data_IF_825515031065
#
_entry.id   IF_825515031065
#
_cell.length_a   1.000
_cell.length_b   1.000
_cell.length_c   1.000
_cell.angle_alpha   90.00
_cell.angle_beta   90.00
_cell.angle_gamma   90.00
#
_symmetry.space_group_name_H-M   'P 1'
#
loop_
_entity.id
_entity.type
_entity.pdbx_description
1 polymer ?
#
# COMPACT_ATOMS: atom_id res chain seq x y z
N UNK A 1 -32.03 -67.22 -10.42
CA UNK A 1 -30.72 -67.70 -10.50
C UNK A 1 -29.94 -67.16 -10.33
N UNK A 2 -29.20 -66.81 -8.93
CA UNK A 2 -28.25 -67.87 -8.02
C UNK A 2 -26.91 -67.84 -9.03
N UNK A 3 -26.28 -67.01 -8.39
CA UNK A 3 -24.38 -66.75 -8.30
C UNK A 3 -23.80 -65.82 -7.43
N UNK A 4 -23.68 -65.49 -6.72
CA UNK A 4 -22.95 -65.74 -5.21
C UNK A 4 -21.31 -66.42 -5.89
N UNK A 5 -20.09 -65.15 -4.52
CA UNK A 5 -19.25 -65.52 -4.62
C UNK A 5 -18.07 -64.87 -5.46
N UNK A 6 -17.15 -64.38 -4.84
CA UNK A 6 -16.37 -64.52 -3.60
C UNK A 6 -15.00 -63.21 -3.26
N UNK A 7 -14.90 -62.62 -2.01
CA UNK A 7 -13.93 -61.91 -1.96
C UNK A 7 -12.48 -62.65 -1.21
N UNK A 8 -11.51 -62.09 -1.85
CA UNK A 8 -10.17 -62.11 -0.99
C UNK A 8 -9.32 -61.08 -0.83
N UNK A 9 -8.91 -61.09 0.53
CA UNK A 9 -7.99 -59.79 1.07
C UNK A 9 -6.37 -60.46 1.37
N UNK A 10 -5.59 -59.67 1.08
CA UNK A 10 -4.13 -59.94 0.98
C UNK A 10 -3.58 -58.81 1.65
N UNK A 11 -3.21 -59.06 3.24
CA UNK A 11 -2.35 -58.88 4.15
C UNK A 11 -1.08 -59.26 4.43
N UNK A 12 0.02 -58.05 4.21
CA UNK A 12 1.20 -58.84 4.66
C UNK A 12 2.03 -57.00 4.07
N UNK A 13 2.89 -56.82 5.01
CA UNK A 13 4.01 -57.24 6.25
C UNK A 13 4.14 -55.79 6.69
N UNK A 14 4.49 -55.71 8.28
CA UNK A 14 5.62 -54.62 8.97
C UNK A 14 6.83 -54.68 8.89
N UNK A 15 7.57 -53.73 8.39
CA UNK A 15 9.27 -53.56 8.51
C UNK A 15 9.33 -52.49 8.96
N UNK A 16 9.46 -52.48 10.67
CA UNK A 16 9.66 -51.49 10.97
C UNK A 16 12.11 -50.99 11.13
N UNK A 17 12.33 -49.82 10.44
CA UNK A 17 13.55 -49.66 10.48
C UNK A 17 14.02 -48.43 11.23
N UNK A 18 14.45 -48.64 12.31
CA UNK A 18 15.26 -47.74 13.25
C UNK A 18 16.72 -47.16 13.10
N UNK A 19 16.92 -46.13 12.38
CA UNK A 19 18.28 -45.40 12.56
C UNK A 19 18.82 -44.82 13.50
N UNK A 20 19.37 -45.75 14.53
CA UNK A 20 19.50 -44.50 15.79
C UNK A 20 21.18 -44.33 15.27
N UNK A 21 21.07 -42.64 15.15
CA UNK A 21 22.37 -42.27 15.11
C UNK A 21 23.13 -41.58 15.83
N UNK A 22 24.15 -41.85 16.49
CA UNK A 22 25.18 -41.50 17.36
C UNK A 22 25.40 -39.96 17.57
N UNK A 23 25.54 -39.96 18.90
CA UNK A 23 25.81 -38.69 19.65
C UNK A 23 27.65 -38.73 19.41
N UNK A 24 27.92 -37.97 18.53
CA UNK A 24 29.16 -37.25 18.89
C UNK A 24 29.30 -35.99 19.84
N UNK A 25 29.90 -36.10 21.50
CA UNK A 25 30.05 -34.82 22.10
C UNK A 25 31.55 -34.62 21.50
N UNK A 26 31.83 -33.44 21.14
CA UNK A 26 33.28 -32.43 21.09
C UNK A 26 32.92 -31.29 22.09
N UNK A 27 33.69 -31.74 23.58
CA UNK A 27 33.90 -30.45 24.32
C UNK A 27 35.60 -29.81 23.86
N UNK A 28 36.12 -29.05 24.38
CA UNK A 28 37.46 -28.70 24.54
C UNK A 28 37.55 -27.66 23.32
N UNK A 29 38.00 -26.35 23.26
CA UNK A 29 38.68 -25.67 24.74
C UNK A 29 38.47 -24.03 24.85
N UNK A 30 38.52 -23.53 25.96
CA UNK A 30 38.30 -22.50 26.62
C UNK A 30 40.04 -21.79 26.26
N UNK A 31 40.04 -20.36 25.96
CA UNK A 31 40.86 -19.24 26.64
C UNK A 31 41.02 -18.29 25.28
N UNK A 32 41.60 -16.84 25.72
CA UNK A 32 41.19 -15.67 26.74
C UNK A 32 41.10 -15.02 26.15
N UNK A 33 39.94 -13.81 26.68
CA UNK A 33 39.99 -12.45 26.71
C UNK A 33 40.90 -11.54 26.57
N UNK A 34 41.44 -10.64 25.44
CA UNK A 34 41.90 -9.63 25.76
C UNK A 34 41.60 -8.21 25.84
N UNK A 35 41.81 -7.95 26.73
CA UNK A 35 41.33 -6.11 27.06
C UNK A 35 42.48 -5.59 26.05
N UNK A 36 42.00 -4.70 25.22
CA UNK A 36 43.08 -3.50 25.27
C UNK A 36 42.82 -2.17 25.62
N UNK A 37 42.98 -1.93 26.42
CA UNK A 37 42.40 -0.18 26.62
C UNK A 37 42.72 0.19 25.52
N UNK A 38 41.97 1.72 24.81
CA UNK A 38 42.56 2.23 24.24
C UNK A 38 41.49 3.85 25.10
N UNK A 39 41.68 4.54 25.76
CA UNK A 39 41.53 5.97 26.60
C UNK A 39 41.60 6.66 24.77
N UNK A 40 40.71 6.76 24.29
CA UNK A 40 40.35 8.02 23.55
C UNK A 40 39.33 8.92 23.99
N UNK A 41 39.53 9.83 25.07
CA UNK A 41 38.50 10.79 24.91
C UNK A 41 38.41 11.71 23.82
N UNK A 42 37.42 11.97 23.13
CA UNK A 42 36.82 13.24 21.80
C UNK A 42 35.94 13.75 22.26
N UNK A 43 36.47 15.33 22.55
CA UNK A 43 35.64 16.29 22.84
C UNK A 43 34.34 16.03 21.98
N UNK A 44 33.17 16.48 22.48
CA UNK A 44 32.00 16.92 22.27
C UNK A 44 32.22 18.43 21.45
N UNK A 45 31.84 19.02 20.19
CA UNK A 45 31.35 19.96 19.93
C UNK A 45 30.54 20.43 19.40
N UNK A 46 29.28 21.40 19.64
CA UNK A 46 28.08 21.73 19.04
C UNK A 46 28.40 21.62 17.63
N UNK A 47 27.34 21.55 17.18
CA UNK A 47 26.99 21.56 15.57
C UNK A 47 26.37 22.98 15.47
N UNK A 48 26.66 23.58 14.82
CA UNK A 48 26.12 25.13 14.45
C UNK A 48 26.28 25.55 12.96
N UNK A 49 25.06 25.60 12.21
CA UNK A 49 25.43 25.93 10.49
C UNK A 49 25.59 25.76 9.42
N UNK A 50 25.07 26.01 7.85
CA UNK A 50 25.03 25.26 6.95
C UNK A 50 26.16 25.45 5.98
N UNK A 51 26.70 24.84 5.63
CA UNK A 51 27.47 25.32 3.90
C UNK A 51 27.08 25.62 2.94
N UNK A 52 27.10 26.63 1.78
CA UNK A 52 26.74 27.03 1.02
C UNK A 52 27.02 26.11 -0.61
N UNK A 53 25.70 25.99 -1.24
CA UNK A 53 25.71 25.82 -2.54
C UNK A 53 27.03 26.14 -3.84
N UNK A 54 28.24 25.56 -4.30
CA UNK A 54 28.56 25.80 -5.03
C UNK A 54 28.59 25.94 -6.26
N UNK A 55 28.27 26.92 -7.46
CA UNK A 55 28.16 27.29 -8.72
C UNK A 55 28.40 25.84 -9.85
N UNK A 56 27.82 25.95 -10.94
CA UNK A 56 27.77 25.72 -12.34
C UNK A 56 27.33 26.73 -13.27
N UNK A 57 27.51 26.82 -14.49
CA UNK A 57 27.28 28.03 -15.41
C UNK A 57 26.38 27.52 -16.34
N UNK A 58 26.07 28.05 -17.81
CA UNK A 58 25.26 28.13 -18.61
C UNK A 58 24.05 27.53 -19.42
N UNK A 59 23.75 28.40 -20.24
CA UNK A 59 23.38 29.59 -21.23
C UNK A 59 21.52 29.54 -20.87
N UNK A 60 21.01 30.68 -20.76
CA UNK A 60 21.13 32.14 -21.31
C UNK A 60 19.21 32.28 -21.83
N UNK A 61 18.90 33.25 -21.15
CA UNK A 61 17.86 34.42 -22.11
C UNK A 61 17.16 35.19 -21.37
N UNK A 62 17.65 36.56 -21.63
CA UNK A 62 17.59 38.29 -20.98
C UNK A 62 15.77 37.86 -20.90
N UNK A 63 15.00 38.94 -19.93
CA UNK A 63 13.86 39.86 -19.97
C UNK A 63 14.25 40.87 -19.76
N UNK A 64 14.13 42.10 -20.52
CA UNK A 64 14.76 43.52 -20.16
C UNK A 64 13.21 44.28 -19.99
N UNK A 65 13.75 44.97 -18.75
CA UNK A 65 12.92 45.68 -17.85
C UNK A 65 11.88 46.95 -18.54
N UNK A 66 11.03 47.59 -17.66
CA UNK A 66 10.04 48.05 -17.71
C UNK A 66 10.83 49.75 -16.91
N UNK A 67 11.20 50.66 -17.55
CA UNK A 67 11.12 52.14 -16.90
C UNK A 67 9.91 52.92 -17.48
N UNK A 68 9.55 53.47 -16.54
CA UNK A 68 8.67 55.03 -16.43
C UNK A 68 9.58 56.03 -16.37
N UNK A 69 9.36 57.08 -16.57
CA UNK A 69 8.85 58.88 -15.93
C UNK A 69 7.28 58.72 -16.39
N UNK A 70 6.96 59.48 -14.93
CA UNK A 70 6.30 61.20 -14.72
C UNK A 70 5.66 61.81 -15.76
N UNK A 71 4.67 62.43 -15.55
CA UNK A 71 4.00 64.06 -16.37
C UNK A 71 4.60 65.17 -15.45
N UNK A 72 3.70 66.71 -15.54
CA UNK A 72 2.18 66.38 -16.15
C UNK A 72 2.18 67.74 -16.90
N UNK A 73 0.89 68.32 -17.43
CA UNK A 73 0.78 69.37 -17.55
C UNK A 73 -0.13 69.90 -18.98
N UNK A 74 -1.20 69.96 -19.42
CA UNK A 74 -1.66 71.10 -19.93
C UNK A 74 -3.06 70.84 -20.39
N UNK A 75 -3.80 72.05 -20.22
CA UNK A 75 -5.34 72.55 -20.74
C UNK A 75 -5.51 72.73 -22.28
N UNK A 76 -6.51 72.38 -22.29
CA UNK A 76 -7.19 72.98 -23.89
C UNK A 76 -7.96 72.34 -25.24
N UNK A 77 -9.75 72.54 -24.83
CA UNK A 77 -10.07 72.89 -26.45
C UNK A 77 -11.03 71.98 -26.74
N UNK A 78 -12.30 72.03 -27.75
CA UNK A 78 -13.41 71.69 -27.83
C UNK A 78 -13.36 71.74 -29.49
N UNK A 79 -13.85 70.93 -30.34
CA UNK A 79 -14.46 70.86 -31.63
C UNK A 79 -14.60 69.39 -32.70
N UNK A 80 -15.57 68.93 -32.77
CA UNK A 80 -16.31 68.59 -33.54
C UNK A 80 -15.85 67.57 -34.75
N UNK A 81 -16.52 66.39 -35.44
CA UNK A 81 -16.39 65.68 -36.26
C UNK A 81 -16.46 65.79 -37.86
N UNK A 82 -16.32 64.88 -39.23
CA UNK A 82 -15.75 63.82 -38.90
C UNK A 82 -15.04 63.99 -40.24
N UNK A 83 -14.27 62.56 -40.68
CA UNK A 83 -13.33 62.60 -42.22
C UNK A 83 -13.37 60.92 -42.35
N UNK A 84 -14.68 60.45 -43.39
CA UNK A 84 -14.68 59.09 -43.63
C UNK A 84 -13.46 58.32 -44.17
N UNK A 85 -12.67 57.22 -43.28
CA UNK A 85 -12.21 56.42 -44.31
C UNK A 85 -12.50 54.98 -44.66
N UNK A 86 -13.14 54.88 -45.77
CA UNK A 86 -13.63 53.58 -46.26
C UNK A 86 -12.63 52.34 -46.19
N UNK A 87 -12.58 51.77 -45.21
CA UNK A 87 -11.79 50.34 -44.76
C UNK A 87 -12.58 49.22 -45.91
N UNK A 88 -11.82 49.10 -46.76
CA UNK A 88 -12.09 47.88 -47.70
C UNK A 88 -12.36 46.43 -46.53
N UNK A 89 -13.39 45.81 -46.49
CA UNK A 89 -13.73 44.66 -45.74
C UNK A 89 -13.26 43.80 -46.90
N UNK A 90 -12.08 43.04 -46.79
CA UNK A 90 -11.58 42.32 -46.89
C UNK A 90 -11.92 40.96 -45.76
N UNK A 91 -12.84 39.93 -46.42
CA UNK A 91 -13.32 39.20 -45.74
C UNK A 91 -12.10 37.99 -45.41
N UNK A 92 -11.77 37.73 -44.37
CA UNK A 92 -11.17 36.34 -43.66
C UNK A 92 -12.20 35.72 -43.90
N UNK A 93 -12.28 34.70 -44.27
CA UNK A 93 -13.14 33.30 -44.44
C UNK A 93 -11.92 32.54 -44.18
N UNK A 94 -11.80 32.86 -42.59
CA UNK A 94 -11.45 31.84 -41.66
C UNK A 94 -11.67 29.93 -42.28
N UNK A 95 -11.53 29.32 -42.63
CA UNK A 95 -11.44 27.41 -43.32
C UNK A 95 -12.28 27.85 -41.67
N UNK A 96 -13.70 27.56 -41.26
CA UNK A 96 -14.25 26.92 -40.53
C UNK A 96 -13.36 25.73 -40.46
N UNK A 97 -12.80 25.47 -39.43
CA UNK A 97 -12.46 23.92 -38.80
C UNK A 97 -13.65 23.66 -38.36
N UNK A 98 -14.08 22.59 -38.81
CA UNK A 98 -15.03 21.91 -38.26
C UNK A 98 -14.33 20.63 -37.11
N UNK A 99 -13.52 21.46 -36.47
CA UNK A 99 -13.54 21.01 -35.33
C UNK A 99 -14.66 19.76 -35.07
N UNK A 100 -14.01 18.63 -35.13
CA UNK A 100 -14.59 17.03 -34.58
C UNK A 100 -15.79 17.22 -33.70
N UNK A 101 -16.75 17.96 -34.63
CA UNK A 101 -17.89 18.22 -33.44
C UNK A 101 -18.17 16.94 -32.34
N UNK A 102 -18.28 17.18 -31.35
CA UNK A 102 -17.96 16.19 -30.02
C UNK A 102 -19.53 15.62 -30.27
N UNK A 103 -19.77 14.98 -31.37
CA UNK A 103 -20.82 14.04 -32.01
C UNK A 103 -20.94 12.38 -31.81
N UNK A 104 -21.29 12.28 -30.87
CA UNK A 104 -21.27 10.78 -30.74
C UNK A 104 -21.84 10.15 -29.46
N UNK A 105 -22.41 8.83 -29.13
CA UNK A 105 -22.72 8.56 -27.81
C UNK A 105 -21.20 8.08 -27.01
N UNK A 106 -21.24 9.30 -25.57
CA UNK A 106 -20.58 8.62 -24.89
C UNK A 106 -21.61 8.11 -23.68
N UNK A 107 -20.54 7.18 -23.40
CA UNK A 107 -20.85 6.03 -22.29
C UNK A 107 -19.48 5.56 -21.47
N UNK A 108 -20.42 5.44 -20.13
CA UNK A 108 -19.36 4.63 -18.94
C UNK A 108 -20.08 2.75 -19.02
N UNK A 109 -18.60 1.93 -19.47
CA UNK A 109 -19.14 0.61 -19.18
C UNK A 109 -18.36 0.29 -17.93
N UNK A 110 -19.33 -0.59 -17.17
CA UNK A 110 -18.15 -1.11 -15.48
C UNK A 110 -18.61 -2.90 -15.95
N UNK A 111 -17.69 -3.49 -15.72
CA UNK A 111 -18.01 -5.06 -15.03
C UNK A 111 -17.21 -5.02 -13.66
N UNK A 112 -17.68 -5.66 -12.91
CA UNK A 112 -17.42 -6.57 -11.57
C UNK A 112 -17.04 -7.95 -11.51
N UNK A 113 -16.78 -8.07 -10.94
CA UNK A 113 -16.37 -9.63 -10.27
C UNK A 113 -16.02 -9.99 -8.96
N UNK A 114 -16.53 -10.59 -8.47
CA UNK A 114 -16.37 -11.15 -6.91
C UNK A 114 -15.67 -12.47 -6.95
N UNK A 115 -14.35 -12.56 -6.62
CA UNK A 115 -13.53 -13.49 -6.28
C UNK A 115 -13.22 -13.67 -4.76
N UNK A 116 -13.54 -15.49 -4.39
CA UNK A 116 -12.98 -15.87 -2.69
C UNK A 116 -11.47 -15.26 -3.08
N UNK A 117 -11.46 -14.78 -1.34
CA UNK A 117 -10.37 -14.26 -1.62
C UNK A 117 -9.14 -16.13 -1.04
N UNK A 118 -7.90 -15.65 -1.71
CA UNK A 118 -7.04 -17.16 -1.51
C UNK A 118 -5.98 -16.57 -0.76
N UNK A 119 -5.75 -15.53 -0.26
CA UNK A 119 -4.59 -15.18 0.86
C UNK A 119 -4.54 -14.34 1.85
N UNK A 120 -4.27 -13.90 2.64
CA UNK A 120 -4.52 -13.11 3.55
C UNK A 120 -2.73 -12.55 3.94
N UNK A 121 -3.18 -10.95 4.07
CA UNK A 121 -2.12 -10.16 4.46
C UNK A 121 -2.19 -9.77 6.05
N UNK A 122 -0.99 -9.90 6.61
CA UNK A 122 -1.40 -9.35 7.71
C UNK A 122 0.21 -8.65 8.09
N UNK A 123 -0.14 -7.87 8.90
CA UNK A 123 0.89 -6.57 9.67
C UNK A 123 1.18 -6.71 10.66
N UNK A 124 2.08 -7.41 11.17
CA UNK A 124 2.54 -7.95 12.38
C UNK A 124 4.15 -7.41 12.68
N UNK A 125 4.01 -6.41 13.34
CA UNK A 125 4.95 -6.01 14.19
C UNK A 125 5.73 -6.43 16.22
N UNK A 126 6.55 -5.79 16.12
CA UNK A 126 7.28 -5.85 17.32
C UNK A 126 7.51 -4.33 17.70
N UNK A 127 7.42 -4.17 18.73
CA UNK A 127 7.29 -2.77 19.56
C UNK A 127 7.69 -2.69 20.90
N UNK A 128 8.99 -2.40 21.35
CA UNK A 128 10.21 -2.26 22.45
C UNK A 128 10.36 -0.82 22.82
N UNK A 129 10.48 -0.18 24.40
CA UNK A 129 10.10 0.90 25.19
C UNK A 129 11.58 0.50 26.06
N UNK A 130 12.66 1.57 25.99
CA UNK A 130 13.78 0.89 26.90
C UNK A 130 14.47 2.57 26.75
N UNK A 131 14.98 2.47 28.01
CA UNK A 131 15.48 4.10 28.36
C UNK A 131 16.99 4.29 26.75
N UNK A 132 17.63 3.31 26.34
CA UNK A 132 18.50 3.09 25.58
C UNK A 132 18.81 2.60 24.39
N UNK A 133 18.87 3.35 23.50
CA UNK A 133 18.50 2.70 21.82
C UNK A 133 19.20 1.46 21.82
N UNK A 134 20.28 1.27 22.28
CA UNK A 134 20.64 -0.50 21.95
C UNK A 134 19.82 -1.45 22.38
N UNK A 135 19.42 -1.35 23.95
CA UNK A 135 18.37 -2.04 24.23
C UNK A 135 17.34 -2.20 24.04
N UNK A 136 16.59 -1.34 23.43
CA UNK A 136 15.32 -1.34 22.69
C UNK A 136 15.78 -2.03 21.64
N UNK A 137 16.75 -1.93 20.63
CA UNK A 137 17.24 -2.29 19.46
C UNK A 137 17.14 -3.90 19.64
N UNK A 138 18.01 -4.51 20.79
CA UNK A 138 18.53 -5.87 20.83
C UNK A 138 17.22 -6.29 20.99
N UNK A 139 16.25 -6.03 21.77
CA UNK A 139 15.27 -6.78 22.36
C UNK A 139 14.06 -6.73 21.51
N UNK A 140 13.71 -6.01 20.41
CA UNK A 140 13.08 -5.71 19.19
C UNK A 140 13.55 -6.43 18.51
N UNK A 141 15.19 -6.94 18.14
CA UNK A 141 15.58 -8.24 17.02
C UNK A 141 15.34 -9.38 17.55
N UNK A 142 15.64 -9.89 18.66
CA UNK A 142 15.17 -10.84 19.35
C UNK A 142 13.76 -11.50 19.44
N UNK A 143 13.21 -10.61 19.72
CA UNK A 143 11.53 -10.78 19.14
C UNK A 143 10.90 -11.23 18.68
N UNK A 144 11.74 -9.98 17.30
CA UNK A 144 11.02 -10.62 15.94
C UNK A 144 11.72 -11.57 15.38
N UNK A 145 12.85 -12.07 15.32
CA UNK A 145 13.21 -12.92 14.93
C UNK A 145 12.45 -14.58 15.57
N UNK A 146 12.33 -14.36 17.18
CA UNK A 146 11.47 -16.00 17.41
C UNK A 146 9.97 -15.63 17.05
N UNK A 147 9.30 -14.28 16.75
CA UNK A 147 8.27 -14.27 15.72
C UNK A 147 7.93 -14.64 14.58
N UNK A 148 8.63 -14.52 13.97
CA UNK A 148 9.27 -14.86 12.72
C UNK A 148 9.42 -16.32 12.17
N UNK A 149 10.21 -16.92 13.20
CA UNK A 149 9.88 -18.67 13.30
C UNK A 149 8.88 -19.50 13.45
N UNK A 150 8.13 -18.72 14.92
CA UNK A 150 7.38 -19.00 14.88
C UNK A 150 5.88 -19.33 13.85
N UNK A 151 6.07 -17.85 13.08
CA UNK A 151 5.43 -18.16 12.04
C UNK A 151 5.75 -18.80 10.87
N UNK A 152 6.73 -18.86 10.75
CA UNK A 152 7.35 -20.41 9.40
C UNK A 152 6.90 -21.44 9.99
N UNK A 153 7.03 -21.74 11.55
CA UNK A 153 6.70 -23.24 12.07
C UNK A 153 5.07 -23.37 11.45
N UNK A 154 4.70 -22.49 11.22
CA UNK A 154 3.05 -22.27 10.54
C UNK A 154 2.67 -22.93 9.53
N UNK A 155 3.77 -22.93 8.65
CA UNK A 155 4.13 -23.02 7.28
C UNK A 155 4.11 -21.85 6.46
N UNK A 156 4.42 -20.81 7.25
CA UNK A 156 4.02 -19.86 5.74
C UNK A 156 5.82 -19.40 5.46
N UNK A 157 5.70 -19.33 4.85
CA UNK A 157 7.37 -19.38 3.74
C UNK A 157 8.01 -17.72 4.04
N UNK A 158 9.59 -18.38 3.94
CA UNK A 158 9.95 -17.25 4.19
C UNK A 158 9.88 -16.08 3.27
N UNK A 159 9.99 -16.20 2.68
CA UNK A 159 9.62 -15.44 1.28
C UNK A 159 7.89 -14.39 0.87
N UNK A 160 7.73 -15.21 2.00
CA UNK A 160 6.06 -14.32 2.41
C UNK A 160 6.02 -13.58 3.38
N UNK A 161 7.07 -13.17 4.12
CA UNK A 161 7.84 -12.63 5.08
C UNK A 161 8.47 -11.52 4.80
N UNK A 162 8.05 -10.25 4.71
CA UNK A 162 8.67 -9.53 4.39
C UNK A 162 8.77 -7.78 5.19
N UNK A 163 9.97 -7.51 5.67
CA UNK A 163 9.65 -6.43 6.44
C UNK A 163 9.17 -5.03 6.34
N UNK A 164 8.74 -4.40 6.57
CA UNK A 164 7.98 -3.43 5.98
C UNK A 164 8.35 -2.05 6.39
N UNK A 165 8.57 -1.69 7.96
CA UNK A 165 8.85 -0.69 8.29
C UNK A 165 9.80 -1.19 9.69
N UNK A 166 10.93 -0.49 9.54
CA UNK A 166 11.62 -0.48 10.81
C UNK A 166 12.42 0.74 11.04
N UNK A 167 12.02 1.44 12.68
CA UNK A 167 12.06 2.76 13.03
C UNK A 167 12.78 2.80 14.98
N UNK A 168 13.10 3.78 14.92
CA UNK A 168 13.49 4.20 16.54
C UNK A 168 13.27 5.36 16.63
N UNK A 169 12.37 6.08 17.65
CA UNK A 169 11.65 7.63 17.93
C UNK A 169 12.38 7.77 19.57
N UNK A 170 12.95 8.81 19.62
CA UNK A 170 13.17 9.21 20.89
C UNK A 170 11.79 9.16 22.03
N UNK A 171 11.48 9.18 22.94
CA UNK A 171 10.44 9.39 23.47
C UNK A 171 10.68 10.54 24.61
N UNK A 172 10.06 11.75 24.34
CA UNK A 172 10.10 13.17 25.56
C UNK A 172 9.33 13.11 26.13
N UNK A 173 9.74 14.13 27.50
CA UNK A 173 8.66 14.43 28.35
C UNK A 173 9.49 15.22 29.03
N UNK A 174 7.93 16.08 29.17
CA UNK A 174 8.15 17.90 29.66
C UNK A 174 8.47 17.60 30.96
N UNK A 175 9.91 17.69 31.63
CA UNK A 175 10.01 17.80 33.56
C UNK A 175 10.19 19.01 33.42
N UNK A 176 9.82 19.32 34.91
CA UNK A 176 9.59 21.29 35.40
C UNK A 176 10.96 20.96 36.08
N UNK A 177 11.42 21.75 36.24
CA UNK A 177 13.03 22.48 36.22
C UNK A 177 12.81 23.46 37.05
N UNK A 178 13.65 23.96 38.57
CA UNK A 178 13.94 24.54 39.41
C UNK A 178 15.46 25.09 39.10
N UNK A 179 15.55 26.29 38.59
CA UNK A 179 17.13 26.77 38.51
C UNK A 179 17.33 28.42 38.92
N UNK A 180 18.31 29.05 38.81
CA UNK A 180 18.22 30.33 39.04
C UNK A 180 17.51 31.28 38.07
N UNK A 181 16.90 31.09 37.06
CA UNK A 181 15.78 31.15 35.86
C UNK A 181 14.40 31.67 36.49
N UNK A 182 14.36 30.84 37.72
CA UNK A 182 12.77 30.46 38.36
C UNK A 182 11.99 28.69 38.06
N UNK A 183 11.07 28.96 37.97
CA UNK A 183 10.35 26.92 37.62
C UNK A 183 9.43 27.37 35.56
N UNK A 184 10.10 26.20 35.12
CA UNK A 184 9.96 26.30 33.71
C UNK A 184 10.08 24.81 33.43
N UNK A 185 9.46 24.73 32.39
CA UNK A 185 9.41 23.24 31.91
C UNK A 185 10.52 22.67 30.90
N UNK A 186 11.33 21.88 30.60
CA UNK A 186 11.93 21.60 29.50
C UNK A 186 11.19 20.03 29.21
N UNK A 187 11.93 19.81 27.60
CA UNK A 187 11.97 18.63 27.06
C UNK A 187 13.04 17.75 27.16
N UNK A 188 12.60 16.26 27.96
CA UNK A 188 13.50 15.87 28.34
C UNK A 188 13.31 14.30 27.41
N UNK A 189 14.66 13.67 26.65
CA UNK A 189 14.36 12.32 26.24
C UNK A 189 14.36 11.39 27.40
N UNK A 190 13.57 10.28 27.83
CA UNK A 190 13.35 9.57 28.60
C UNK A 190 13.32 7.99 28.71
N UNK A 191 13.25 7.76 27.24
CA UNK A 191 13.61 7.02 26.36
C UNK A 191 13.67 6.82 25.24
N UNK A 192 13.48 5.22 24.62
CA UNK A 192 13.64 5.19 23.17
C UNK A 192 12.21 4.44 23.15
N UNK A 193 11.72 4.25 21.41
CA UNK A 193 10.82 3.43 20.87
C UNK A 193 11.41 2.73 19.93
N UNK A 194 11.81 1.76 20.05
CA UNK A 194 11.80 0.55 18.54
C UNK A 194 10.50 0.07 18.17
N UNK A 195 10.07 0.21 16.55
CA UNK A 195 8.92 -0.78 15.87
C UNK A 195 9.84 -1.20 14.69
N UNK A 196 9.06 -2.23 14.54
CA UNK A 196 9.77 -3.30 13.37
C UNK A 196 8.31 -3.98 13.28
N UNK A 197 8.14 -4.10 11.76
CA UNK A 197 6.94 -4.62 11.39
C UNK A 197 6.98 -5.39 10.09
N UNK A 198 6.37 -6.31 9.91
CA UNK A 198 6.92 -7.42 8.80
C UNK A 198 5.31 -7.25 8.04
N UNK A 199 4.98 -7.39 7.32
CA UNK A 199 3.89 -7.94 6.18
C UNK A 199 4.33 -9.44 5.93
N UNK A 200 3.20 -10.19 6.42
CA UNK A 200 2.97 -11.93 6.28
C UNK A 200 1.71 -12.13 5.18
N UNK A 201 2.13 -12.79 4.15
CA UNK A 201 1.56 -13.64 3.73
C UNK A 201 0.84 -14.91 3.98
N UNK A 202 -0.04 -15.15 4.10
CA UNK A 202 -0.60 -16.65 4.76
C UNK A 202 -1.53 -16.82 3.65
N UNK A 203 -0.60 -17.80 2.85
CA UNK A 203 -2.30 -18.58 1.51
C UNK A 203 -3.03 -19.70 1.85
N UNK A 204 -2.66 -20.41 3.06
CA UNK A 204 -3.79 -21.09 3.69
C UNK A 204 -4.54 -20.24 4.78
N UNK A 205 -5.82 -19.83 4.04
CA UNK A 205 -6.47 -18.55 5.29
C UNK A 205 -7.03 -19.48 6.47
N UNK A 206 -7.65 -20.78 6.45
CA UNK A 206 -7.82 -21.66 7.22
C UNK A 206 -6.62 -21.64 8.49
N UNK A 207 -5.68 -21.31 8.19
CA UNK A 207 -4.13 -21.62 8.99
C UNK A 207 -3.94 -20.15 9.82
N UNK A 208 -4.67 -19.14 9.90
CA UNK A 208 -4.21 -17.70 9.75
C UNK A 208 -4.76 -17.45 10.92
N UNK A 209 -5.47 -17.81 12.12
CA UNK A 209 -5.70 -17.81 12.86
C UNK A 209 -4.70 -18.34 14.16
N UNK A 210 -4.80 -19.52 13.51
CA UNK A 210 -3.40 -20.20 14.29
C UNK A 210 -1.88 -19.91 14.09
N UNK A 211 -1.77 -19.01 13.22
CA UNK A 211 -0.32 -18.01 12.82
C UNK A 211 -0.25 -16.81 13.31
N UNK A 212 -1.65 -16.18 13.58
CA UNK A 212 -1.62 -14.76 14.65
C UNK A 212 -1.71 -15.14 16.06
N UNK A 213 -2.30 -16.63 16.69
CA UNK A 213 -2.49 -16.98 17.87
C UNK A 213 -0.87 -17.61 18.23
N UNK A 214 0.12 -18.08 17.57
CA UNK A 214 1.44 -18.49 17.87
C UNK A 214 2.56 -17.28 17.64
N UNK A 215 1.95 -16.40 16.71
CA UNK A 215 2.78 -15.00 16.84
C UNK A 215 2.71 -14.50 18.37
N UNK A 216 1.31 -14.15 18.50
CA UNK A 216 1.22 -13.36 19.56
C UNK A 216 1.74 -14.06 21.05
N UNK A 217 1.79 -15.48 21.10
CA UNK A 217 2.30 -16.45 22.15
C UNK A 217 3.66 -15.99 22.27
N UNK A 218 4.23 -16.36 20.90
CA UNK A 218 5.62 -16.06 21.27
C UNK A 218 6.00 -14.86 20.92
N UNK A 219 5.25 -13.35 20.99
CA UNK A 219 5.58 -12.00 21.08
C UNK A 219 5.65 -11.24 22.27
N UNK A 220 4.34 -12.14 23.06
CA UNK A 220 4.03 -11.73 24.21
C UNK A 220 3.83 -10.10 23.88
N UNK A 221 4.11 -9.59 25.06
CA UNK A 221 3.27 -7.84 25.07
C UNK A 221 3.91 -7.17 23.90
N UNK A 222 5.32 -7.82 23.75
CA UNK A 222 5.93 -6.97 22.33
C UNK A 222 5.56 -7.14 20.68
N UNK A 223 4.21 -7.63 21.26
CA UNK A 223 3.48 -8.02 19.63
C UNK A 223 2.62 -6.99 19.56
N UNK A 224 2.55 -6.61 17.86
CA UNK A 224 1.33 -5.19 17.21
C UNK A 224 0.77 -6.28 16.60
N UNK A 225 -0.55 -6.61 16.31
CA UNK A 225 -0.94 -7.11 15.08
C UNK A 225 -2.01 -6.25 14.55
N UNK A 226 -1.43 -5.55 13.33
CA UNK A 226 -1.47 -3.82 13.01
C UNK A 226 -2.71 -3.98 12.05
N UNK A 227 -2.44 -5.05 11.24
CA UNK A 227 -3.61 -5.21 10.24
C UNK A 227 -4.01 -6.30 9.54
N UNK A 228 -5.32 -6.88 8.97
CA UNK A 228 -5.46 -8.50 8.15
C UNK A 228 -6.22 -7.67 7.41
N UNK A 229 -5.78 -8.25 5.94
CA UNK A 229 -6.24 -8.00 4.69
C UNK A 229 -6.72 -9.11 3.57
N UNK A 230 -7.81 -9.70 3.29
CA UNK A 230 -7.85 -10.70 3.02
C UNK A 230 -7.88 -10.26 0.95
N UNK A 231 -6.70 -11.02 0.20
CA UNK A 231 -7.42 -10.41 -1.06
C UNK A 231 -7.20 -11.57 -1.85
N UNK A 232 -6.33 -11.31 -3.35
CA UNK A 232 -6.11 -12.72 -4.03
C UNK A 232 -4.99 -12.20 -4.66
N UNK A 233 -4.19 -13.54 -4.71
CA UNK A 233 -2.34 -13.31 -5.25
C UNK A 233 -2.28 -12.67 -6.19
N UNK A 234 -3.19 -13.38 -7.07
CA UNK A 234 -2.60 -13.05 -8.96
C UNK A 234 -4.11 -12.25 -9.51
N UNK A 235 -4.11 -11.04 -9.33
CA UNK A 235 -6.09 -10.57 -9.74
C UNK A 235 -5.69 -10.08 -11.06
N UNK A 236 -3.90 -10.55 -11.45
CA UNK A 236 -3.84 -10.29 -12.80
C UNK A 236 -4.81 -11.13 -14.21
N UNK A 237 -4.92 -12.04 -13.42
CA UNK A 237 -5.91 -13.42 -14.45
C UNK A 237 -7.16 -13.12 -14.52
N UNK A 238 -7.95 -12.35 -14.15
CA UNK A 238 -8.80 -11.78 -14.34
C UNK A 238 -9.17 -10.61 -14.97
N UNK A 239 -8.26 -9.98 -15.03
CA UNK A 239 -7.99 -8.81 -15.96
C UNK A 239 -8.52 -8.64 -17.39
N UNK A 240 -8.35 -9.39 -18.09
CA UNK A 240 -8.80 -9.75 -19.39
C UNK A 240 -10.02 -9.92 -19.63
N UNK A 241 -10.70 -10.79 -18.73
CA UNK A 241 -12.52 -11.02 -18.89
C UNK A 241 -13.02 -9.75 -18.40
N UNK A 242 -12.68 -9.19 -17.79
CA UNK A 242 -13.38 -7.81 -16.48
C UNK A 242 -13.43 -6.81 -17.79
N UNK A 243 -11.73 -6.55 -18.23
CA UNK A 243 -12.03 -5.47 -19.32
C UNK A 243 -12.79 -6.14 -20.62
N UNK A 244 -12.55 -7.24 -21.10
CA UNK A 244 -14.01 -7.51 -22.25
C UNK A 244 -14.94 -7.13 -21.83
N UNK A 245 -15.60 -7.92 -20.35
CA UNK A 245 -17.23 -7.92 -20.19
C UNK A 245 -17.42 -5.97 -19.72
N UNK A 246 -16.38 -4.65 -19.16
CA UNK A 246 -15.98 -3.45 -19.72
C UNK A 246 -17.04 -2.85 -20.28
N UNK A 247 -15.97 -3.22 -21.29
CA UNK A 247 -15.74 -2.77 -22.64
C UNK A 247 -17.64 -3.33 -23.55
N UNK A 248 -17.91 -4.68 -23.24
CA UNK A 248 -18.64 -4.78 -23.54
C UNK A 248 -20.18 -4.58 -23.55
N UNK A 249 -20.26 -3.89 -21.98
CA UNK A 249 -21.12 -2.92 -20.97
C UNK A 249 -21.09 -1.62 -21.58
N UNK A 250 -19.86 -1.38 -22.06
CA UNK A 250 -20.09 -0.26 -22.64
C UNK A 250 -20.58 0.11 -24.21
N UNK A 251 -20.82 -1.05 -25.05
CA UNK A 251 -20.69 -0.80 -25.93
C UNK A 251 -22.52 -1.55 -26.16
N UNK A 252 -22.80 -2.44 -25.77
CA UNK A 252 -24.40 -2.19 -24.70
C UNK A 252 -25.04 -0.97 -24.53
N UNK A 253 -25.05 -0.32 -24.07
CA UNK A 253 -25.28 1.17 -23.03
C UNK A 253 -25.37 2.03 -24.61
N UNK A 254 -24.13 1.98 -25.22
CA UNK A 254 -24.48 2.68 -26.44
C UNK A 254 -25.24 2.48 -27.45
N UNK A 255 -25.67 1.16 -27.84
CA UNK A 255 -26.44 0.81 -28.67
C UNK A 255 -27.95 0.86 -28.37
N UNK A 256 -27.95 0.83 -26.57
CA UNK A 256 -29.44 0.79 -26.12
C UNK A 256 -29.65 2.47 -26.21
N UNK A 257 -28.82 3.26 -26.43
CA UNK A 257 -29.20 4.69 -26.46
C UNK A 257 -28.91 5.39 -27.83
N UNK A 258 -28.62 4.58 -28.76
CA UNK A 258 -28.77 4.70 -29.94
C UNK A 258 -30.43 4.38 -30.72
N UNK A 259 -30.84 2.83 -30.23
CA UNK A 259 -31.97 2.30 -30.62
C UNK A 259 -33.16 3.46 -30.06
N UNK A 260 -33.18 4.01 -28.68
CA UNK A 260 -33.72 4.78 -27.65
C UNK A 260 -34.16 6.14 -28.50
N UNK A 261 -32.78 6.54 -28.92
CA UNK A 261 -32.91 7.80 -29.94
C UNK A 261 -33.37 7.95 -31.31
N UNK A 262 -33.63 6.72 -31.99
CA UNK A 262 -33.35 6.66 -33.50
C UNK A 262 -32.65 6.90 -34.04
N UNK A 263 -31.69 6.90 -33.82
CA UNK A 263 -30.13 6.72 -34.73
C UNK A 263 -29.42 5.47 -34.85
N UNK A 264 -28.41 5.33 -35.78
CA UNK A 264 -27.56 4.10 -36.20
C UNK A 264 -26.11 4.37 -35.13
N UNK A 265 -25.87 3.29 -34.37
CA UNK A 265 -25.00 3.26 -33.51
C UNK A 265 -23.84 3.03 -34.73
N UNK A 266 -22.63 3.81 -34.38
CA UNK A 266 -21.57 4.18 -35.49
C UNK A 266 -20.36 3.22 -35.18
N UNK A 267 -18.96 3.90 -35.88
CA UNK A 267 -17.43 3.31 -35.26
C UNK A 267 -16.99 3.36 -33.75
N UNK A 268 -16.51 2.87 -33.07
CA UNK A 268 -15.53 3.58 -31.83
C UNK A 268 -14.86 4.03 -31.92
N UNK A 269 -15.04 5.70 -31.37
CA UNK A 269 -13.96 6.65 -31.78
C UNK A 269 -12.81 6.98 -31.05
N UNK A 270 -13.08 6.85 -29.59
CA UNK A 270 -12.70 6.84 -28.51
C UNK A 270 -12.77 6.15 -27.26
N UNK A 271 -11.71 5.13 -26.51
CA UNK A 271 -11.61 4.49 -25.45
C UNK A 271 -11.17 4.74 -24.80
N UNK A 272 -10.93 4.95 -23.07
CA UNK A 272 -9.97 4.88 -21.83
C UNK A 272 -10.80 4.13 -20.96
N UNK A 273 -9.20 3.76 -20.37
CA UNK A 273 -9.63 2.87 -18.96
C UNK A 273 -9.56 3.76 -18.04
N UNK A 274 -10.13 3.91 -17.02
CA UNK A 274 -10.35 4.50 -15.76
C UNK A 274 -9.53 4.01 -14.69
N UNK A 275 -8.46 4.08 -14.48
CA UNK A 275 -7.83 2.61 -13.53
C UNK A 275 -8.45 2.29 -12.21
N UNK A 276 -8.95 1.00 -12.53
CA UNK A 276 -9.40 0.42 -11.60
C UNK A 276 -8.85 0.46 -10.11
N UNK A 277 -10.17 0.51 -9.36
CA UNK A 277 -9.98 0.62 -7.74
C UNK A 277 -9.24 -0.89 -7.02
N UNK A 278 -8.07 -1.06 -6.70
CA UNK A 278 -7.52 -1.93 -6.10
C UNK A 278 -8.16 -2.96 -5.54
N UNK A 279 -8.34 -4.36 -5.26
CA UNK A 279 -8.70 -5.24 -5.21
C UNK A 279 -9.33 -4.89 -3.55
N UNK A 280 -10.54 -4.92 -2.86
CA UNK A 280 -11.21 -4.67 -1.47
C UNK A 280 -11.32 -5.98 -0.77
N UNK A 281 -11.58 -6.16 -0.14
CA UNK A 281 -12.30 -7.25 0.65
C UNK A 281 -13.31 -6.39 1.34
N UNK A 282 -14.77 -7.43 1.08
CA UNK A 282 -15.81 -7.39 1.52
C UNK A 282 -15.76 -8.24 2.59
N UNK A 283 -16.60 -7.03 3.73
CA UNK A 283 -16.80 -7.62 5.23
C UNK A 283 -18.23 -7.62 5.34
N UNK A 284 -18.53 -9.18 5.22
CA UNK A 284 -19.96 -9.67 5.85
C UNK A 284 -20.16 -9.27 6.97
N UNK A 285 -20.36 -8.05 7.48
CA UNK A 285 -21.70 -8.29 9.20
C UNK A 285 -22.34 -9.43 9.31
N UNK A 286 -21.64 -10.59 9.95
CA UNK A 286 -21.98 -11.63 9.95
C UNK A 286 -22.23 -11.30 11.75
N UNK A 287 -23.91 -10.59 11.93
CA UNK A 287 -24.43 -10.34 13.03
C UNK A 287 -23.64 -11.18 14.31
N UNK A 288 -23.52 -10.41 15.47
CA UNK A 288 -22.95 -10.69 16.54
C UNK A 288 -23.98 -12.11 17.01
N UNK A 289 -23.75 -13.32 16.93
CA UNK A 289 -24.31 -14.26 17.58
C UNK A 289 -22.93 -14.10 18.98
N UNK A 290 -23.89 -14.38 20.15
CA UNK A 290 -22.90 -13.85 21.31
C UNK A 290 -22.72 -15.38 21.60
N UNK A 291 -21.48 -16.05 21.81
CA UNK A 291 -21.00 -17.27 21.83
C UNK A 291 -20.84 -17.33 23.66
N UNK A 292 -21.35 -18.25 24.48
CA UNK A 292 -21.35 -18.29 25.60
C UNK A 292 -20.10 -18.37 25.80
N UNK A 293 -19.18 -17.57 26.97
CA UNK A 293 -18.01 -17.84 27.75
C UNK A 293 -18.03 -19.65 28.42
N UNK A 294 -17.16 -19.91 28.19
CA UNK A 294 -17.18 -21.02 29.35
C UNK A 294 -15.00 -21.57 28.96
N UNK A 295 -14.70 -21.94 29.69
CA UNK A 295 -12.95 -22.48 29.96
C UNK A 295 -11.87 -22.36 28.88
N UNK A 296 -10.97 -21.91 29.16
CA UNK A 296 -9.69 -22.12 29.19
C UNK A 296 -8.57 -22.64 28.01
N UNK A 297 -9.06 -22.55 26.94
CA UNK A 297 -8.66 -23.09 26.06
C UNK A 297 -8.33 -22.07 25.26
N UNK A 298 -7.29 -21.49 24.75
CA UNK A 298 -7.04 -20.50 23.91
C UNK A 298 -7.52 -20.79 22.49
N UNK A 299 -8.82 -20.86 22.64
CA UNK A 299 -9.88 -20.79 21.13
C UNK A 299 -9.00 -19.84 19.67
N UNK A 300 -8.68 -20.63 18.68
CA UNK A 300 -8.56 -19.90 18.07
C UNK A 300 -9.23 -18.98 17.50
N UNK A 301 -8.69 -17.74 17.21
CA UNK A 301 -8.78 -16.34 16.58
C UNK A 301 -9.97 -16.43 15.60
N UNK A 302 -11.37 -16.53 15.08
CA UNK A 302 -11.70 -16.93 14.02
C UNK A 302 -11.92 -16.06 13.28
N UNK A 303 -11.09 -16.01 12.33
CA UNK A 303 -11.53 -15.21 11.77
C UNK A 303 -11.34 -15.88 9.81
N UNK A 304 -12.56 -14.98 8.83
CA UNK A 304 -13.12 -15.30 7.96
C UNK A 304 -12.42 -14.19 6.57
N UNK A 305 -12.01 -14.79 6.12
CA UNK A 305 -12.00 -14.09 4.70
C UNK A 305 -13.78 -14.18 3.90
N UNK A 306 -13.49 -13.42 3.67
CA UNK A 306 -15.06 -12.75 2.60
C UNK A 306 -14.63 -12.59 1.27
N UNK A 307 -15.39 -12.78 0.13
CA UNK A 307 -14.94 -12.03 -1.11
C UNK A 307 -14.66 -11.08 -1.64
N UNK A 308 -13.42 -10.61 -2.50
CA UNK A 308 -12.82 -9.87 -3.24
C UNK A 308 -13.47 -9.14 -4.12
N UNK A 309 -13.73 -7.87 -4.45
CA UNK A 309 -14.30 -7.29 -5.07
C UNK A 309 -12.97 -6.79 -6.49
N UNK A 310 -13.12 -7.28 -7.75
CA UNK A 310 -12.42 -6.25 -8.71
C UNK A 310 -13.71 -5.70 -9.22
N UNK A 311 -13.23 -4.06 -9.92
CA UNK A 311 -13.95 -3.30 -10.76
C UNK A 311 -13.43 -2.82 -11.87
N UNK A 312 -13.72 -2.45 -13.13
CA UNK A 312 -12.79 -2.32 -14.03
C UNK A 312 -13.71 -1.14 -14.62
N UNK A 313 -13.48 0.09 -14.98
CA UNK A 313 -14.59 1.15 -15.60
C UNK A 313 -14.14 1.86 -17.08
N UNK A 314 -14.37 1.52 -17.83
CA UNK A 314 -13.84 1.97 -19.16
C UNK A 314 -15.28 3.72 -19.55
N UNK A 315 -14.53 4.25 -20.29
CA UNK A 315 -15.60 5.55 -20.77
C UNK A 315 -14.94 5.02 -22.52
N UNK A 316 -16.34 5.08 -22.97
CA UNK A 316 -16.19 4.75 -24.61
C UNK A 316 -16.94 6.01 -25.40
N UNK A 317 -16.49 6.57 -26.65
CA UNK A 317 -17.36 7.38 -27.50
C UNK A 317 -17.81 6.42 -29.10
N UNK A 318 -18.43 6.36 -29.24
CA UNK A 318 -19.00 5.69 -30.52
C UNK A 318 -19.79 7.16 -31.19
N UNK A 319 -19.38 6.71 -32.53
CA UNK A 319 -20.23 7.51 -33.46
C UNK A 319 -21.69 7.41 -33.74
N UNK A 320 -22.44 8.67 -34.12
CA UNK A 320 -23.33 8.17 -35.06
C UNK A 320 -23.24 7.88 -36.67
N UNK A 321 -23.75 6.70 -36.86
CA UNK A 321 -23.61 6.81 -38.69
C UNK A 321 -24.75 7.52 -38.97
N UNK A 322 -24.69 8.01 -40.36
CA UNK A 322 -25.51 8.06 -41.50
C UNK A 322 -26.70 7.37 -41.15
#
# INVERSE_FOLDING_TARGET
>A
MRATNTAIPIRWLHVAGIAIFLVVVAACNNAPVKNSDDNHASIIEPITDPRPITDNPTVGSVVTSMGLPEGPISSGFISSPPTSYRANASGSTSPNQAGLSNSGIWVSGQATIEIPADIAKVSIGVEVREESVTKARNIAATAMSKVVRAIEEKGVNQDDIVTTQFSIYPQTRWIEVSDSLGVHSEPRIVGYTVNNTVQVTVRDIDELGAVIDNAASTGGDLIRVNSIQFTVDDPSIFSRQIREEAAADAAARADLYALAMGVTLGQLVYLTELSGSAPMAMSYDTGMRSAPMMAEAFAQSPISGGDVIISVTVQAMFAIAD
#
